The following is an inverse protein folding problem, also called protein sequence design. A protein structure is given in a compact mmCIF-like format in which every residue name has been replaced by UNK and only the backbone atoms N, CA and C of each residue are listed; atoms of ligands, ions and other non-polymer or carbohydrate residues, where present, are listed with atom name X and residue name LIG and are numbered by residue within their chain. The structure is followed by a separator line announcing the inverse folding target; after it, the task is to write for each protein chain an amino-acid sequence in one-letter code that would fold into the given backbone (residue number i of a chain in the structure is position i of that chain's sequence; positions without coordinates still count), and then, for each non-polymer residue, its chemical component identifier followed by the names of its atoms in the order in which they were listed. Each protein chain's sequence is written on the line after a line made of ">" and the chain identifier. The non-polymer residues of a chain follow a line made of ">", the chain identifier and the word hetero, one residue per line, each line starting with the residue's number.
data_IF_867286014984
#
_entry.id   IF_867286014984
#
_cell.length_a   1.000
_cell.length_b   1.000
_cell.length_c   1.000
_cell.angle_alpha   90.00
_cell.angle_beta   90.00
_cell.angle_gamma   90.00
#
_symmetry.space_group_name_H-M   'P 1'
#
loop_
_entity.id
_entity.type
_entity.pdbx_description
1 polymer ?
#
# COMPACT_ATOMS: atom_id res chain seq x y z
N UNK A 1 -19.38 28.61 6.84
CA UNK A 1 -18.88 27.20 5.82
C UNK A 1 -17.24 26.61 6.10
N UNK A 2 -16.42 27.48 5.65
CA UNK A 2 -15.39 27.24 6.16
C UNK A 2 -14.64 26.41 7.52
N UNK A 3 -15.02 27.15 8.42
CA UNK A 3 -14.60 26.97 9.26
C UNK A 3 -15.13 25.79 9.69
N UNK A 4 -16.81 25.53 9.78
CA UNK A 4 -17.10 24.13 9.96
C UNK A 4 -16.99 23.13 8.88
N UNK A 5 -16.44 22.84 8.10
CA UNK A 5 -15.90 22.07 7.47
C UNK A 5 -14.69 21.38 7.81
N UNK A 6 -14.16 22.56 7.97
CA UNK A 6 -12.40 22.32 8.53
C UNK A 6 -12.70 21.31 10.03
N UNK A 7 -13.33 21.56 10.86
CA UNK A 7 -14.00 21.04 11.98
C UNK A 7 -14.36 19.67 12.05
N UNK A 8 -15.33 19.84 10.79
CA UNK A 8 -15.77 18.30 10.47
C UNK A 8 -14.24 17.18 10.46
N UNK A 9 -13.82 17.60 9.22
CA UNK A 9 -12.64 17.43 8.81
C UNK A 9 -11.44 16.87 9.62
N UNK A 10 -11.47 17.55 10.79
CA UNK A 10 -10.59 17.90 11.87
C UNK A 10 -10.63 16.52 12.51
N UNK A 11 -12.19 16.76 12.76
CA UNK A 11 -12.67 15.01 13.66
C UNK A 11 -12.68 13.84 13.04
N UNK A 12 -13.18 14.06 11.89
CA UNK A 12 -12.71 12.52 10.74
C UNK A 12 -11.41 11.98 10.83
N UNK A 13 -10.63 12.73 10.84
CA UNK A 13 -9.22 12.35 11.15
C UNK A 13 -8.51 11.55 12.44
N UNK A 14 -9.48 12.53 13.49
CA UNK A 14 -9.34 12.02 14.54
C UNK A 14 -9.50 10.27 14.55
N UNK A 15 -11.18 10.30 14.33
CA UNK A 15 -11.67 8.97 14.68
C UNK A 15 -10.43 8.21 13.45
N UNK A 16 -10.32 8.47 12.48
CA UNK A 16 -9.79 7.36 11.78
C UNK A 16 -8.39 7.15 12.48
N UNK A 17 -7.42 7.99 12.99
CA UNK A 17 -6.09 7.72 13.24
C UNK A 17 -6.29 6.45 14.85
N UNK A 18 -7.37 6.76 15.44
CA UNK A 18 -8.06 6.18 16.72
C UNK A 18 -8.20 4.51 16.24
N UNK A 19 -9.02 4.36 15.08
CA UNK A 19 -9.98 3.33 15.00
C UNK A 19 -8.38 2.45 14.23
N UNK A 20 -7.96 3.44 13.19
CA UNK A 20 -6.63 2.38 12.47
C UNK A 20 -5.50 2.44 13.61
N UNK A 21 -5.06 2.90 14.93
CA UNK A 21 -4.34 2.36 15.79
C UNK A 21 -4.62 1.26 16.78
N UNK A 22 -6.36 1.29 16.67
CA UNK A 22 -6.70 -0.18 17.52
C UNK A 22 -7.36 -1.67 16.44
N UNK A 23 -7.24 -0.81 15.11
CA UNK A 23 -7.46 -2.23 14.55
C UNK A 23 -6.34 -3.32 14.38
N UNK A 24 -6.85 -4.54 13.54
CA UNK A 24 -5.77 -5.60 13.81
C UNK A 24 -4.54 -5.26 13.18
N UNK A 25 -3.88 -6.27 13.20
CA UNK A 25 -2.26 -6.39 12.71
C UNK A 25 -2.68 -6.60 11.42
N UNK A 26 -1.50 -5.98 10.63
CA UNK A 26 -1.41 -6.14 9.07
C UNK A 26 -1.22 -7.42 8.81
N UNK A 27 -1.84 -7.95 7.39
CA UNK A 27 -1.81 -9.59 7.06
C UNK A 27 -0.20 -9.39 6.60
N UNK A 28 0.21 -10.69 6.98
CA UNK A 28 2.03 -11.38 6.89
C UNK A 28 2.11 -11.10 5.27
N UNK A 29 1.13 -11.07 4.00
CA UNK A 29 1.66 -10.88 3.05
C UNK A 29 1.92 -9.01 2.75
N UNK A 30 1.66 -8.32 4.03
CA UNK A 30 1.73 -6.91 3.40
C UNK A 30 3.59 -7.01 4.20
N UNK A 31 4.44 -7.79 4.53
CA UNK A 31 5.56 -7.53 4.64
C UNK A 31 6.80 -7.46 3.84
N UNK A 32 7.73 -6.94 3.62
CA UNK A 32 8.77 -6.50 2.61
C UNK A 32 8.80 -7.94 1.97
N UNK A 33 9.32 -8.14 2.52
CA UNK A 33 10.49 -9.90 2.44
C UNK A 33 8.73 -10.53 1.49
N UNK A 34 7.37 -10.71 1.21
CA UNK A 34 6.74 -11.36 0.85
C UNK A 34 6.10 -10.34 -0.32
N UNK A 35 6.27 -9.11 -0.32
CA UNK A 35 6.12 -8.31 -1.70
C UNK A 35 7.27 -8.39 -2.45
N UNK A 36 8.32 -8.52 -1.97
CA UNK A 36 9.59 -8.55 -2.80
C UNK A 36 9.56 -10.10 -3.74
N UNK A 37 9.13 -11.08 -2.72
CA UNK A 37 9.14 -12.50 -3.19
C UNK A 37 7.64 -12.52 -4.63
N UNK A 38 6.78 -12.02 -4.05
CA UNK A 38 5.71 -11.44 -5.09
C UNK A 38 6.15 -10.86 -6.35
N UNK A 39 6.95 -10.23 -6.24
CA UNK A 39 7.71 -9.16 -7.66
C UNK A 39 8.53 -10.25 -8.11
N UNK A 40 9.48 -11.08 -7.64
CA UNK A 40 10.20 -12.06 -8.12
C UNK A 40 9.26 -13.34 -8.98
N UNK A 41 8.02 -13.64 -8.33
CA UNK A 41 6.70 -14.71 -8.89
C UNK A 41 6.56 -13.89 -9.91
N UNK A 42 6.35 -12.61 -9.88
CA UNK A 42 5.12 -11.98 -11.00
C UNK A 42 5.89 -11.40 -12.41
N UNK A 43 7.38 -12.25 -12.04
CA UNK A 43 8.54 -11.50 -13.31
C UNK A 43 8.64 -13.17 -13.59
N UNK A 44 8.77 -13.62 -12.92
CA UNK A 44 8.69 -15.41 -13.05
C UNK A 44 7.80 -15.70 -14.23
N UNK A 45 6.28 -15.34 -13.77
CA UNK A 45 4.95 -15.61 -14.92
C UNK A 45 4.55 -14.54 -15.48
N UNK A 46 5.50 -13.24 -15.51
CA UNK A 46 5.38 -12.76 -16.68
C UNK A 46 3.67 -11.83 -16.50
N UNK A 47 3.51 -11.25 -15.84
CA UNK A 47 2.34 -10.79 -15.05
C UNK A 47 2.72 -9.52 -15.26
N UNK A 48 1.61 -8.73 -16.33
CA UNK A 48 1.27 -7.58 -16.85
C UNK A 48 3.10 -7.09 -17.52
N UNK A 49 3.14 -7.79 -18.62
CA UNK A 49 4.57 -7.64 -19.60
C UNK A 49 4.93 -6.33 -20.28
N UNK A 50 3.43 -5.74 -20.54
CA UNK A 50 3.77 -4.60 -21.26
C UNK A 50 4.31 -3.29 -20.74
N UNK A 51 3.57 -2.95 -19.43
CA UNK A 51 3.68 -2.00 -18.31
C UNK A 51 3.96 -2.19 -16.84
N UNK A 52 4.10 -3.17 -16.84
CA UNK A 52 3.96 -3.74 -15.26
C UNK A 52 5.25 -4.24 -14.69
N UNK A 53 5.06 -4.83 -13.85
CA UNK A 53 6.70 -5.57 -13.22
C UNK A 53 7.63 -6.42 -13.38
N UNK A 54 7.00 -7.69 -15.03
CA UNK A 54 7.48 -7.99 -15.58
C UNK A 54 7.81 -7.67 -17.22
N UNK A 55 7.70 -5.84 -16.97
CA UNK A 55 8.13 -5.61 -18.39
C UNK A 55 9.64 -5.20 -18.13
N UNK A 56 10.41 -5.63 -19.42
CA UNK A 56 11.88 -5.64 -19.74
C UNK A 56 12.29 -3.22 -18.80
N UNK A 57 11.61 -2.90 -19.11
CA UNK A 57 12.09 -1.56 -18.85
C UNK A 57 11.41 -0.72 -17.81
N UNK A 58 10.86 -2.15 -16.50
CA UNK A 58 9.94 -1.74 -15.20
C UNK A 58 10.99 -1.03 -14.11
N UNK A 59 11.53 0.78 -13.85
CA UNK A 59 11.56 0.87 -12.83
C UNK A 59 10.93 1.07 -11.78
N UNK A 60 9.35 0.77 -11.42
CA UNK A 60 8.73 0.58 -10.56
C UNK A 60 9.30 0.00 -9.11
N UNK A 61 8.54 0.53 -7.93
CA UNK A 61 8.55 -0.62 -6.87
C UNK A 61 7.83 -2.27 -7.07
N UNK A 62 7.02 -2.12 -7.88
CA UNK A 62 6.32 -3.02 -7.91
C UNK A 62 5.39 -3.31 -7.15
N UNK A 63 4.94 -4.82 -6.51
CA UNK A 63 4.17 -4.95 -5.52
C UNK A 63 4.40 -4.39 -3.67
N UNK A 64 5.66 -4.04 -3.84
CA UNK A 64 6.35 -3.52 -2.74
C UNK A 64 5.46 -1.90 -2.56
N UNK A 65 4.97 -2.29 -1.08
CA UNK A 65 4.05 -1.00 -0.90
C UNK A 65 4.94 -0.43 0.32
N UNK A 66 5.13 0.70 0.56
CA UNK A 66 5.73 1.35 1.67
C UNK A 66 4.92 1.53 3.14
N UNK A 67 4.84 0.12 3.74
CA UNK A 67 4.18 0.00 4.84
C UNK A 67 5.14 -0.42 5.71
N UNK A 68 6.04 0.60 6.52
CA UNK A 68 6.66 -0.10 7.29
C UNK A 68 6.59 -0.99 8.29
N UNK A 69 7.51 -1.49 8.34
CA UNK A 69 7.51 -2.62 8.87
C UNK A 69 7.24 -2.89 10.66
#
# INVERSE_FOLDING_TARGET
>A
VVAGATAVVGVSGALFLWIRAKGNERPTTLTKEWQEASNEYARANKINPISGVASEGYKGSGFVSNSKN
#
